data_IF_296479670740
#
_entry.id   IF_296479670740
#
_cell.length_a   1.000
_cell.length_b   1.000
_cell.length_c   1.000
_cell.angle_alpha   90.00
_cell.angle_beta   90.00
_cell.angle_gamma   90.00
#
_symmetry.space_group_name_H-M   'P 1'
#
loop_
_entity.id
_entity.type
_entity.pdbx_description
1 polymer ?
#
# COMPACT_ATOMS: atom_id res chain seq x y z
N UNK A 1 -2.69 6.08 5.20
CA UNK A 1 -4.12 6.35 4.91
C UNK A 1 -5.10 5.46 3.77
N UNK A 2 -4.42 5.58 2.63
CA UNK A 2 -5.30 5.32 1.55
C UNK A 2 -5.08 3.71 1.02
N UNK A 3 -4.14 3.18 1.58
CA UNK A 3 -3.76 1.52 1.62
C UNK A 3 -4.59 0.89 3.23
N UNK A 4 -4.87 1.43 4.28
CA UNK A 4 -5.41 1.39 5.35
C UNK A 4 -6.87 1.53 5.08
N UNK A 5 -7.41 2.58 4.44
CA UNK A 5 -8.93 2.96 3.79
C UNK A 5 -9.55 1.68 2.99
N UNK A 6 -8.49 1.38 1.82
CA UNK A 6 -9.10 0.23 1.04
C UNK A 6 -9.01 -1.13 1.83
N UNK A 7 -7.83 -1.32 2.68
CA UNK A 7 -7.82 -2.48 3.62
C UNK A 7 -9.32 -3.14 4.47
N UNK A 8 -10.09 -1.86 5.03
CA UNK A 8 -11.03 -1.74 5.79
C UNK A 8 -12.42 -1.96 4.62
N UNK A 9 -12.21 -0.89 3.72
CA UNK A 9 -13.13 -1.30 2.83
C UNK A 9 -13.74 -2.87 2.10
N UNK A 10 -12.40 -3.35 2.19
CA UNK A 10 -12.65 -4.81 1.26
C UNK A 10 -13.14 -5.57 2.57
N UNK A 11 -12.17 -5.45 3.93
CA UNK A 11 -12.69 -6.52 4.70
C UNK A 11 -14.20 -5.68 4.89
N UNK A 12 -14.70 -4.40 4.83
CA UNK A 12 -16.10 -4.94 4.73
C UNK A 12 -17.57 -5.11 3.98
N UNK A 13 -16.69 -5.04 2.60
CA UNK A 13 -17.62 -6.15 1.30
C UNK A 13 -17.45 -7.29 1.82
N UNK A 14 -16.47 -8.06 2.32
CA UNK A 14 -16.73 -9.35 2.72
C UNK A 14 -17.53 -9.59 3.91
N UNK A 15 -17.30 -8.88 5.01
CA UNK A 15 -18.46 -9.04 6.28
C UNK A 15 -20.05 -8.92 6.04
N UNK A 16 -20.20 -7.92 4.85
CA UNK A 16 -21.63 -8.53 4.46
C UNK A 16 -22.11 -9.57 4.04
N UNK A 17 -21.08 -9.35 2.92
CA UNK A 17 -21.62 -10.84 1.83
C UNK A 17 -20.94 -12.08 2.57
N UNK A 18 -20.50 -12.18 3.46
CA UNK A 18 -20.06 -13.62 4.26
C UNK A 18 -20.63 -14.09 5.41
N UNK A 19 -21.36 -15.34 5.84
CA UNK A 19 -22.16 -15.65 6.83
C UNK A 19 -21.56 -16.20 7.85
N UNK A 20 -19.95 -16.21 7.53
CA UNK A 20 -18.52 -16.68 8.13
C UNK A 20 -18.16 -16.11 9.83
N UNK A 21 -17.97 -16.18 10.83
CA UNK A 21 -17.22 -15.58 11.64
C UNK A 21 -15.93 -14.71 11.30
N UNK A 22 -16.15 -13.31 11.78
CA UNK A 22 -15.59 -12.26 11.13
C UNK A 22 -14.55 -12.39 11.83
N UNK A 23 -13.79 -12.93 12.90
CA UNK A 23 -12.57 -12.67 13.82
C UNK A 23 -11.77 -12.81 12.94
N UNK A 24 -11.18 -14.06 12.69
CA UNK A 24 -10.32 -14.40 11.94
C UNK A 24 -9.83 -13.34 10.60
N UNK A 25 -10.87 -12.75 9.76
CA UNK A 25 -10.74 -11.80 8.85
C UNK A 25 -10.61 -10.50 9.97
N UNK A 26 -10.96 -9.98 10.67
CA UNK A 26 -10.77 -8.77 11.03
C UNK A 26 -9.33 -9.08 11.79
N UNK A 27 -8.66 -9.82 12.43
CA UNK A 27 -7.16 -10.23 12.48
C UNK A 27 -6.17 -9.92 11.24
N UNK A 28 -6.71 -10.14 9.91
CA UNK A 28 -6.47 -10.09 9.00
C UNK A 28 -6.32 -8.25 8.38
N UNK A 29 -6.74 -7.50 8.44
CA UNK A 29 -6.88 -6.19 8.45
C UNK A 29 -5.66 -5.58 9.12
N UNK A 30 -5.28 -6.44 10.60
CA UNK A 30 -4.08 -5.85 11.27
C UNK A 30 -2.51 -6.45 10.72
N UNK A 31 -1.65 -5.99 10.70
CA UNK A 31 -0.57 -6.37 10.44
C UNK A 31 0.44 -7.44 11.44
N UNK A 32 1.08 -8.08 11.10
CA UNK A 32 1.31 -9.15 12.19
C UNK A 32 2.44 -8.47 13.18
N UNK A 33 3.43 -7.58 12.80
CA UNK A 33 3.82 -7.02 13.55
C UNK A 33 3.09 -5.98 14.42
N UNK A 34 1.80 -4.94 14.67
CA UNK A 34 1.62 -4.32 14.98
C UNK A 34 0.48 -5.22 15.86
N UNK A 35 0.09 -6.45 15.74
CA UNK A 35 -0.77 -7.52 16.49
C UNK A 35 -0.70 -7.29 17.99
N UNK A 36 0.58 -7.24 18.40
CA UNK A 36 1.57 -6.92 19.72
C UNK A 36 0.64 -5.73 20.28
N UNK A 37 0.77 -4.71 20.16
CA UNK A 37 0.83 -3.69 20.28
C UNK A 37 -1.08 -3.77 19.83
N UNK A 38 -1.57 -3.93 19.47
CA UNK A 38 -3.42 -3.63 18.90
C UNK A 38 -4.08 -4.76 20.58
N UNK A 39 -3.09 -6.25 21.16
CA UNK A 39 -3.41 -6.91 21.69
C UNK A 39 -3.20 -6.37 23.32
N UNK A 40 -2.23 -5.48 23.53
CA UNK A 40 -2.12 -5.10 24.50
C UNK A 40 -2.69 -3.77 24.91
N UNK A 41 -3.85 -2.97 24.35
CA UNK A 41 -4.80 -1.98 24.40
C UNK A 41 -5.85 -2.66 23.90
N UNK A 42 -6.58 -4.25 23.16
CA UNK A 42 -7.96 -4.34 23.05
C UNK A 42 -8.08 -6.15 23.47
N UNK A 43 -8.58 -6.31 24.16
CA UNK A 43 -8.62 -7.62 24.43
C UNK A 43 -9.19 -9.14 23.46
N UNK A 44 -10.25 -8.34 22.72
CA UNK A 44 -10.29 -8.96 21.29
C UNK A 44 -10.38 -8.17 19.81
N UNK A 45 -10.19 -9.37 18.83
CA UNK A 45 -10.43 -8.23 17.50
C UNK A 45 -12.13 -8.20 17.05
N UNK A 46 -12.87 -7.63 17.72
CA UNK A 46 -14.07 -6.75 17.55
C UNK A 46 -13.99 -5.63 16.47
N UNK A 47 -14.69 -5.78 15.44
CA UNK A 47 -14.84 -4.89 14.29
C UNK A 47 -14.71 -3.43 15.00
N UNK A 48 -15.34 -2.62 16.07
CA UNK A 48 -15.06 -1.80 16.47
C UNK A 48 -13.85 -1.56 16.92
N UNK A 49 -13.45 -2.42 17.51
CA UNK A 49 -11.68 -2.36 18.17
C UNK A 49 -10.68 -1.79 16.58
N UNK A 50 -11.00 -3.09 15.61
CA UNK A 50 -10.26 -2.74 15.26
C UNK A 50 -10.45 -1.64 14.05
N UNK A 51 -11.90 -1.10 13.74
CA UNK A 51 -11.54 0.19 13.40
C UNK A 51 -10.97 1.16 14.04
N UNK A 52 -11.28 1.52 15.39
CA UNK A 52 -10.55 2.32 15.92
C UNK A 52 -9.15 2.39 15.99
N UNK A 53 -8.67 1.53 16.04
CA UNK A 53 -7.17 1.32 15.92
C UNK A 53 -6.57 1.83 14.85
N UNK A 54 -7.24 1.20 13.86
CA UNK A 54 -6.74 1.73 12.29
C UNK A 54 -6.97 3.26 11.84
N UNK A 55 -7.90 3.91 12.43
CA UNK A 55 -8.68 4.86 11.89
C UNK A 55 -7.97 6.18 12.81
N UNK A 56 -8.14 6.17 14.01
CA UNK A 56 -7.55 7.26 14.92
C UNK A 56 -7.35 6.58 16.09
N UNK A 57 -6.27 5.78 16.51
CA UNK A 57 -6.19 5.20 17.80
C UNK A 57 -4.67 5.72 17.80
N UNK A 58 -4.51 6.64 19.27
CA UNK A 58 -3.51 7.31 19.17
C UNK A 58 -2.03 6.12 19.20
N UNK A 59 -2.23 5.19 19.73
CA UNK A 59 -1.05 4.28 20.12
C UNK A 59 -0.55 3.52 18.51
N UNK A 60 -1.32 4.17 17.58
CA UNK A 60 -1.33 3.60 16.58
C UNK A 60 -1.14 4.21 15.88
N UNK A 61 0.44 4.75 15.70
CA UNK A 61 1.37 6.13 14.97
C UNK A 61 0.84 6.03 12.89
N UNK A 62 0.74 5.02 12.43
CA UNK A 62 -0.11 4.32 10.86
C UNK A 62 -1.37 4.37 11.09
N UNK A 63 -2.40 5.00 12.02
CA UNK A 63 -3.64 5.10 11.17
C UNK A 63 -4.13 6.39 10.73
N UNK A 64 -4.81 6.08 10.18
CA UNK A 64 -5.64 6.72 9.24
C UNK A 64 -5.49 8.57 9.50
N UNK A 65 -5.99 9.10 10.70
CA UNK A 65 -5.92 10.36 11.04
C UNK A 65 -4.89 10.80 11.20
N UNK A 66 -3.13 10.15 12.02
CA UNK A 66 -1.89 10.68 11.91
C UNK A 66 -1.24 10.58 10.59
N UNK A 67 -1.62 9.56 9.68
CA UNK A 67 -0.76 9.76 8.10
C UNK A 67 -1.41 10.72 7.51
N UNK A 68 -2.57 11.28 7.79
CA UNK A 68 -3.35 12.68 6.62
C UNK A 68 -2.84 14.52 7.70
N UNK A 69 -2.71 13.84 8.76
CA UNK A 69 -2.24 14.92 9.49
C UNK A 69 -0.23 15.19 9.20
N UNK A 70 0.71 13.97 9.17
CA UNK A 70 1.82 13.78 9.15
C UNK A 70 1.88 14.54 7.47
N UNK A 71 1.23 14.42 6.56
CA UNK A 71 1.14 14.49 5.20
C UNK A 71 0.57 15.53 4.75
N UNK A 72 -0.21 16.55 5.74
CA UNK A 72 -0.23 17.56 5.87
C UNK A 72 0.88 18.96 6.40
N UNK A 73 1.76 18.21 7.11
CA UNK A 73 2.64 19.16 8.10
C UNK A 73 3.45 18.22 7.28
N UNK A 74 3.65 17.88 6.63
CA UNK A 74 4.96 17.26 5.57
C UNK A 74 5.11 18.80 4.27
N UNK A 75 3.61 18.33 3.55
CA UNK A 75 3.20 19.45 2.72
C UNK A 75 3.42 20.89 3.26
N UNK A 76 3.40 21.03 4.34
CA UNK A 76 3.16 22.70 4.77
C UNK A 76 5.19 22.75 5.05
N UNK A 77 5.57 22.19 5.32
CA UNK A 77 7.49 22.00 5.57
C UNK A 77 7.92 22.74 3.84
N UNK A 78 7.89 21.90 2.98
CA UNK A 78 7.82 21.87 1.81
C UNK A 78 7.54 22.81 0.79
N UNK A 79 6.51 23.58 1.21
CA UNK A 79 5.29 24.45 0.53
C UNK A 79 5.93 25.33 -0.34
N UNK A 80 7.32 25.65 -0.79
CA UNK A 80 7.70 26.58 -1.65
C UNK A 80 8.47 25.51 -2.75
N UNK A 81 7.96 24.38 -2.35
CA UNK A 81 8.19 23.26 -3.70
C UNK A 81 7.43 22.87 -4.28
N UNK A 82 5.65 23.02 -3.94
CA UNK A 82 4.71 22.81 -4.26
C UNK A 82 3.71 23.36 -4.92
N UNK A 83 3.28 22.92 -5.77
CA UNK A 83 2.06 24.29 -6.30
C UNK A 83 1.18 24.84 -5.57
N UNK A 84 0.65 26.02 -5.59
CA UNK A 84 -1.16 26.15 -4.80
C UNK A 84 -2.03 25.07 -4.61
N UNK A 85 -2.27 24.32 -5.85
CA UNK A 85 -3.47 23.24 -6.30
C UNK A 85 -2.44 21.79 -5.09
N UNK A 86 -2.26 21.69 -5.17
CA UNK A 86 -1.15 20.36 -4.32
C UNK A 86 -1.24 21.24 -3.03
N UNK A 87 -0.64 22.10 -2.66
CA UNK A 87 -0.77 22.61 -0.91
C UNK A 87 -2.61 22.67 -0.37
N UNK A 88 -3.16 23.70 -1.89
CA UNK A 88 -5.09 23.49 -1.33
C UNK A 88 -5.33 22.09 -1.15
N UNK A 89 -5.10 20.73 -1.81
CA UNK A 89 -5.30 19.84 -1.86
C UNK A 89 -4.82 18.88 -0.45
N UNK A 90 -3.49 19.09 0.22
CA UNK A 90 -3.38 18.54 1.15
C UNK A 90 -4.49 19.33 2.61
N UNK A 91 -4.52 20.69 2.15
CA UNK A 91 -5.30 21.30 3.38
C UNK A 91 -6.66 20.98 3.68
N UNK A 92 -7.42 21.08 2.28
CA UNK A 92 -8.55 20.58 2.44
C UNK A 92 -9.01 18.93 2.31
N UNK A 93 -8.28 18.71 2.18
CA UNK A 93 -8.27 17.00 2.51
C UNK A 93 -7.90 16.30 3.95
N UNK A 94 -7.55 17.30 4.88
CA UNK A 94 -7.15 17.48 6.34
C UNK A 94 -8.41 18.31 6.74
N UNK A 95 -8.52 19.75 6.75
CA UNK A 95 -9.79 19.75 7.37
C UNK A 95 -11.11 18.96 6.85
N UNK A 96 -11.76 18.51 5.70
CA UNK A 96 -12.73 17.59 5.32
C UNK A 96 -12.96 16.61 5.88
N UNK A 97 -11.97 15.83 6.49
CA UNK A 97 -11.17 14.63 7.31
C UNK A 97 -11.30 14.96 8.65
N UNK A 98 -11.07 15.68 9.22
CA UNK A 98 -10.93 16.02 10.83
C UNK A 98 -11.99 15.18 11.48
N UNK A 99 -13.14 16.28 11.27
CA UNK A 99 -14.67 16.33 11.89
C UNK A 99 -15.06 15.07 11.77
N UNK A 100 -15.00 13.95 10.92
CA UNK A 100 -15.11 12.51 10.94
C UNK A 100 -14.47 11.98 11.68
N UNK A 101 -12.68 12.05 11.25
CA UNK A 101 -12.15 11.23 12.58
C UNK A 101 -12.25 11.17 13.77
N UNK A 102 -12.65 12.53 14.49
CA UNK A 102 -12.90 13.20 16.02
C UNK A 102 -13.96 12.43 16.43
N UNK A 103 -14.39 12.50 15.54
CA UNK A 103 -16.03 11.61 15.92
C UNK A 103 -15.66 10.27 15.94
N UNK A 104 -17.00 9.81 16.90
CA UNK A 104 -16.97 7.88 17.45
C UNK A 104 -17.37 7.55 15.82
N UNK A 105 -16.22 6.21 16.20
CA UNK A 105 -16.35 5.85 14.96
C UNK A 105 -17.31 4.36 14.50
N UNK A 106 -18.76 4.65 13.93
CA UNK A 106 -19.53 3.50 14.00
C UNK A 106 -19.71 2.96 12.45
N UNK A 107 -20.22 1.86 12.38
CA UNK A 107 -20.44 1.34 11.17
C UNK A 107 -21.07 2.20 10.38
N UNK A 108 -22.29 2.53 10.62
CA UNK A 108 -23.25 3.97 9.49
C UNK A 108 -22.45 5.11 8.80
N UNK A 109 -21.62 5.50 9.91
CA UNK A 109 -20.65 6.78 9.40
C UNK A 109 -19.05 6.10 8.71
N UNK A 110 -18.94 4.85 8.94
CA UNK A 110 -17.87 4.09 7.85
C UNK A 110 -17.58 4.81 6.62
N UNK A 111 -18.92 4.49 5.84
CA UNK A 111 -18.81 4.42 4.37
C UNK A 111 -18.18 5.81 3.68
N UNK A 112 -18.72 6.65 4.41
CA UNK A 112 -18.44 8.21 4.58
C UNK A 112 -16.95 8.56 4.77
N UNK A 113 -16.49 8.05 5.88
CA UNK A 113 -15.01 7.98 5.74
C UNK A 113 -13.82 7.75 5.52
N UNK A 114 -14.42 6.74 4.71
CA UNK A 114 -13.63 5.73 3.53
C UNK A 114 -13.56 6.61 2.31
N UNK A 115 -14.53 6.90 1.89
CA UNK A 115 -14.79 7.58 0.71
C UNK A 115 -14.60 8.39 0.69
N UNK A 116 -14.04 9.40 2.00
CA UNK A 116 -13.74 10.73 1.86
C UNK A 116 -12.16 10.34 2.00
N UNK A 117 -11.32 9.45 2.64
CA UNK A 117 -9.92 9.45 2.39
C UNK A 117 -9.59 8.90 1.50
N UNK A 118 -10.13 7.93 0.44
CA UNK A 118 -9.71 7.80 -1.00
C UNK A 118 -9.91 8.70 -1.75
N UNK A 119 -10.97 9.26 -1.48
CA UNK A 119 -11.04 10.51 -3.05
C UNK A 119 -9.53 11.84 -2.05
N UNK A 120 -9.57 11.87 -1.09
CA UNK A 120 -8.35 13.00 -0.71
C UNK A 120 -6.89 12.30 -1.61
N UNK A 121 -6.54 11.07 -1.40
CA UNK A 121 -5.49 10.72 -2.31
C UNK A 121 -5.48 10.69 -3.70
N UNK A 122 -6.63 11.06 -4.08
CA UNK A 122 -7.24 10.95 -5.63
C UNK A 122 -7.36 12.25 -5.96
N UNK A 123 -7.34 13.40 -5.37
CA UNK A 123 -7.54 14.91 -5.26
C UNK A 123 -5.85 15.54 -5.21
N UNK A 124 -5.32 14.83 -4.39
CA UNK A 124 -3.88 15.00 -4.57
C UNK A 124 -2.93 14.61 -5.60
N UNK A 125 -3.01 13.16 -5.74
CA UNK A 125 -2.61 12.81 -7.07
C UNK A 125 -3.00 13.57 -8.68
N UNK A 126 -3.96 13.81 -8.64
CA UNK A 126 -4.66 14.69 -9.76
C UNK A 126 -3.99 16.14 -9.56
N UNK A 127 -3.65 16.40 -8.62
CA UNK A 127 -3.15 18.10 -8.44
C UNK A 127 -1.55 17.84 -9.09
N UNK A 128 -1.00 16.82 -8.50
CA UNK A 128 0.36 16.35 -8.80
C UNK A 128 0.31 16.44 -9.54
N UNK A 129 -0.12 15.60 -10.54
CA UNK A 129 0.07 15.59 -12.25
C UNK A 129 -0.71 16.81 -12.56
N UNK A 130 -1.15 17.25 -12.41
CA UNK A 130 -2.02 18.37 -13.41
C UNK A 130 -1.11 19.89 -13.32
N UNK A 131 -0.35 19.97 -12.47
CA UNK A 131 -0.02 21.36 -11.65
C UNK A 131 1.18 21.62 -11.63
N UNK A 132 2.11 20.22 -10.95
CA UNK A 132 3.52 20.20 -11.07
C UNK A 132 4.35 20.07 -12.19
N UNK A 133 5.31 21.13 -11.93
CA UNK A 133 6.46 21.00 -13.02
C UNK A 133 7.71 19.58 -13.14
N UNK A 134 7.75 18.91 -14.24
CA UNK A 134 8.53 17.84 -13.77
C UNK A 134 9.69 17.48 -13.44
N UNK A 135 9.88 18.37 -12.48
CA UNK A 135 11.18 18.64 -11.63
C UNK A 135 11.38 17.87 -10.40
N UNK A 136 13.03 17.61 -9.76
CA UNK A 136 12.79 17.38 -8.60
C UNK A 136 12.05 16.85 -7.35
N UNK A 137 11.29 18.58 -7.09
CA UNK A 137 10.24 17.70 -5.81
C UNK A 137 9.21 16.94 -6.53
N UNK A 138 8.65 16.93 -7.80
CA UNK A 138 7.58 15.87 -8.44
C UNK A 138 8.14 14.68 -8.57
N UNK A 139 9.85 14.43 -8.92
CA UNK A 139 10.17 12.96 -8.94
C UNK A 139 10.02 12.27 -7.45
N UNK A 140 10.68 13.28 -6.50
CA UNK A 140 10.70 12.82 -4.52
C UNK A 140 9.76 12.34 -4.39
N UNK A 141 8.24 13.28 -4.58
CA UNK A 141 6.82 12.81 -4.50
C UNK A 141 6.03 11.34 -5.13
N UNK A 142 7.01 11.24 -6.29
CA UNK A 142 6.28 10.27 -6.96
C UNK A 142 7.28 8.59 -6.76
N UNK A 143 8.91 9.15 -6.29
CA UNK A 143 9.75 7.82 -5.52
C UNK A 143 9.01 7.38 -4.16
N UNK A 144 8.51 8.53 -3.13
CA UNK A 144 8.00 8.04 -2.21
C UNK A 144 6.49 7.40 -2.36
N UNK A 145 5.51 7.90 -3.35
CA UNK A 145 4.44 7.28 -3.88
C UNK A 145 4.39 5.61 -3.99
N UNK A 146 5.87 5.44 -4.97
CA UNK A 146 6.07 4.03 -5.70
C UNK A 146 6.79 3.32 -4.42
N UNK A 147 7.47 3.50 -3.39
CA UNK A 147 7.98 2.67 -2.33
C UNK A 147 6.83 2.64 -1.38
N UNK A 148 6.34 3.55 -1.00
CA UNK A 148 4.72 3.05 -0.28
C UNK A 148 4.11 2.14 -0.77
N UNK A 149 3.75 2.01 -2.61
CA UNK A 149 3.00 0.89 -2.70
C UNK A 149 3.26 -0.37 -3.12
N UNK A 150 4.78 -0.45 -3.22
CA UNK A 150 5.88 -1.83 -3.54
C UNK A 150 5.36 -1.97 -2.04
N UNK A 151 6.06 -1.58 -0.98
CA UNK A 151 6.01 -1.95 0.24
C UNK A 151 4.17 -2.65 0.74
N UNK A 152 3.66 -1.72 0.45
CA UNK A 152 2.15 -2.47 0.81
C UNK A 152 1.47 -4.05 0.05
N UNK A 153 2.08 -3.61 -1.29
CA UNK A 153 1.81 -4.91 -2.28
C UNK A 153 2.79 -6.34 -1.27
N UNK A 154 4.03 -5.62 -1.56
CA UNK A 154 5.02 -6.74 -0.80
C UNK A 154 4.16 -7.38 0.81
N UNK A 155 3.98 -6.34 1.99
CA UNK A 155 3.39 -6.62 2.85
C UNK A 155 2.11 -7.72 3.16
N UNK A 156 1.17 -7.20 2.12
CA UNK A 156 -0.29 -7.81 1.74
C UNK A 156 0.77 -9.50 1.22
N UNK A 157 1.64 -9.50 0.10
CA UNK A 157 1.82 -11.04 0.00
C UNK A 157 2.42 -11.37 1.08
N UNK A 158 3.50 -10.99 1.33
CA UNK A 158 4.33 -11.80 2.62
C UNK A 158 3.17 -12.21 3.93
N UNK A 159 2.58 -11.46 4.53
CA UNK A 159 1.83 -12.26 5.60
C UNK A 159 0.69 -12.73 5.52
N UNK A 160 -0.11 -12.21 4.25
CA UNK A 160 -1.18 -13.56 3.88
C UNK A 160 -1.56 -14.40 3.03
N UNK A 161 -0.65 -14.18 1.90
CA UNK A 161 -0.20 -15.27 1.04
C UNK A 161 0.14 -16.41 1.46
N UNK A 162 1.24 -16.22 2.38
CA UNK A 162 1.99 -17.56 2.95
C UNK A 162 1.27 -18.48 3.75
N UNK A 163 0.42 -17.80 4.87
CA UNK A 163 -0.59 -17.95 5.36
C UNK A 163 -1.81 -18.99 4.58
N UNK A 164 -1.96 -18.62 3.35
CA UNK A 164 -2.73 -19.17 2.50
C UNK A 164 -2.54 -20.72 2.03
N UNK A 165 -0.87 -20.61 1.19
CA UNK A 165 -0.27 -21.66 1.17
C UNK A 165 -0.09 -22.54 2.27
N UNK A 166 0.47 -22.28 3.25
CA UNK A 166 0.92 -23.71 3.82
C UNK A 166 -0.41 -24.30 4.19
N UNK A 167 -1.94 -24.16 4.07
CA UNK A 167 -2.84 -24.94 4.08
C UNK A 167 -2.66 -25.76 2.95
N UNK A 168 -1.88 -27.12 3.23
CA UNK A 168 -1.95 -27.95 1.81
C UNK A 168 -2.99 -29.07 1.60
N UNK A 169 -4.30 -28.28 1.70
CA UNK A 169 -5.54 -28.37 0.89
C UNK A 169 -4.93 -28.56 -0.50
N UNK A 170 -5.45 -28.71 -1.50
CA UNK A 170 -5.68 -28.97 -2.82
C UNK A 170 -6.98 -28.57 -3.50
N UNK A 171 -7.53 -28.56 -2.75
CA UNK A 171 -8.56 -28.09 -2.95
C UNK A 171 -9.08 -26.51 -2.36
N UNK A 172 -8.88 -25.36 -3.46
CA UNK A 172 -9.39 -24.01 -2.98
C UNK A 172 -10.81 -24.05 -2.59
N UNK A 173 -10.28 -23.92 -1.43
CA UNK A 173 -11.79 -23.82 -0.41
C UNK A 173 -12.30 -22.76 -0.89
N UNK A 174 -14.33 -22.24 -0.30
CA UNK A 174 -14.52 -21.02 -0.27
C UNK A 174 -14.56 -19.91 0.25
N UNK A 175 -13.46 -20.19 1.24
CA UNK A 175 -12.48 -19.70 2.38
C UNK A 175 -11.33 -18.78 1.57
N UNK A 176 -10.87 -19.61 0.78
CA UNK A 176 -9.54 -19.15 0.24
C UNK A 176 -9.70 -18.19 -0.97
N UNK A 177 -10.80 -18.32 -1.65
CA UNK A 177 -11.68 -17.50 -2.95
C UNK A 177 -11.78 -16.51 -2.52
N UNK A 178 -12.67 -16.31 -1.28
CA UNK A 178 -13.02 -14.53 -0.57
C UNK A 178 -11.57 -14.05 0.19
N UNK A 179 -10.51 -14.39 0.56
CA UNK A 179 -9.40 -14.07 0.89
C UNK A 179 -8.66 -13.46 -0.60
N UNK A 180 -8.90 -14.15 -1.53
CA UNK A 180 -7.91 -13.41 -2.73
C UNK A 180 -9.00 -12.60 -2.88
N UNK A 181 -10.15 -12.84 -3.48
CA UNK A 181 -10.77 -11.69 -3.18
C UNK A 181 -10.66 -10.13 -2.69
N UNK A 182 -10.63 -10.41 -1.38
CA UNK A 182 -10.03 -9.44 -0.83
C UNK A 182 -8.97 -8.90 -0.53
N UNK A 183 -7.70 -9.46 -0.69
CA UNK A 183 -6.60 -9.35 -1.40
C UNK A 183 -6.24 -8.32 -2.61
N UNK A 184 -7.04 -8.96 -3.77
CA UNK A 184 -7.08 -8.11 -4.68
C UNK A 184 -7.95 -6.63 -4.90
N UNK A 185 -9.07 -7.07 -4.40
CA UNK A 185 -9.93 -5.21 -3.16
C UNK A 185 -8.85 -4.37 -2.94
N UNK A 186 -8.08 -4.66 -1.79
CA UNK A 186 -7.18 -3.96 -1.02
C UNK A 186 -6.21 -3.10 -2.10
N UNK A 187 -5.99 -4.10 -2.89
CA UNK A 187 -4.69 -3.18 -3.89
C UNK A 187 -5.52 -2.71 -5.04
N UNK A 188 -6.85 -2.63 -5.05
CA UNK A 188 -7.73 -2.26 -6.66
C UNK A 188 -7.22 -2.96 -7.28
N UNK A 189 -6.66 -4.19 -7.14
CA UNK A 189 -6.46 -5.15 -8.30
C UNK A 189 -7.91 -6.05 -9.12
N UNK A 190 -8.90 -5.97 -8.07
CA UNK A 190 -9.53 -7.11 -8.50
C UNK A 190 -10.19 -6.62 -10.21
N UNK A 191 -10.96 -5.75 -10.13
CA UNK A 191 -11.82 -5.74 -12.26
C UNK A 191 -10.45 -5.95 -12.82
N UNK A 192 -9.43 -5.47 -12.55
CA UNK A 192 -8.06 -5.66 -13.75
C UNK A 192 -7.63 -6.96 -13.76
N UNK A 193 -7.52 -7.50 -12.25
CA UNK A 193 -7.49 -9.44 -12.26
C UNK A 193 -8.24 -10.07 -13.61
N UNK A 194 -9.47 -9.94 -13.03
CA UNK A 194 -10.82 -10.87 -13.33
C UNK A 194 -10.93 -10.45 -15.26
N UNK A 195 -10.57 -8.57 -15.20
CA UNK A 195 -10.66 -8.88 -16.80
C UNK A 195 -9.32 -9.36 -17.83
N UNK A 196 -8.20 -9.41 -17.13
CA UNK A 196 -7.11 -10.80 -17.39
C UNK A 196 -7.35 -12.20 -17.74
N UNK A 197 -7.95 -12.50 -16.25
CA UNK A 197 -7.96 -14.08 -16.36
C UNK A 197 -9.76 -14.65 -15.95
N UNK A 198 -10.37 -14.09 -16.45
CA UNK A 198 -11.75 -14.55 -16.02
C UNK A 198 -12.14 -14.25 -14.52
N UNK A 199 -13.28 -15.21 -14.26
CA UNK A 199 -13.42 -15.29 -13.07
C UNK A 199 -12.67 -16.43 -11.88
N UNK A 200 -11.43 -17.10 -13.15
CA UNK A 200 -11.12 -17.62 -11.88
C UNK A 200 -9.81 -17.55 -10.87
N UNK A 201 -10.07 -17.69 -10.10
CA UNK A 201 -8.98 -17.15 -8.92
C UNK A 201 -7.36 -18.09 -9.18
N UNK A 202 -6.91 -18.15 -9.57
CA UNK A 202 -5.34 -18.82 -9.61
C UNK A 202 -4.77 -18.20 -8.85
N UNK A 203 -4.24 -18.73 -7.63
CA UNK A 203 -3.37 -18.38 -6.43
C UNK A 203 -1.89 -17.85 -7.29
N UNK A 204 -1.52 -18.78 -7.85
CA UNK A 204 -0.07 -18.41 -9.00
C UNK A 204 -0.29 -17.19 -10.14
N UNK A 205 -1.60 -17.15 -10.30
CA UNK A 205 -1.78 -16.34 -11.64
C UNK A 205 -1.76 -15.20 -11.22
N UNK A 206 -2.67 -14.79 -9.96
CA UNK A 206 -2.96 -13.77 -9.09
C UNK A 206 -1.17 -13.06 -8.22
N UNK A 207 -0.38 -13.94 -7.91
CA UNK A 207 0.90 -13.55 -7.54
C UNK A 207 1.10 -13.05 -8.91
N UNK A 208 1.50 -13.94 -10.05
CA UNK A 208 2.36 -13.48 -11.13
C UNK A 208 2.01 -11.93 -11.20
N UNK A 209 0.72 -11.62 -11.44
CA UNK A 209 0.21 -10.62 -11.54
C UNK A 209 0.27 -9.35 -10.79
N UNK A 210 0.35 -10.04 -9.41
CA UNK A 210 1.07 -8.46 -8.73
C UNK A 210 2.05 -8.49 -8.40
N UNK A 211 2.72 -9.13 -8.77
CA UNK A 211 4.53 -9.15 -8.83
C UNK A 211 5.22 -8.46 -10.00
N UNK A 212 4.74 -9.25 -10.72
CA UNK A 212 5.51 -8.95 -12.36
C UNK A 212 4.85 -7.93 -13.51
N UNK A 213 3.06 -7.79 -13.04
CA UNK A 213 2.65 -7.29 -14.67
C UNK A 213 2.95 -5.34 -14.58
N UNK A 214 3.69 -5.55 -15.43
CA UNK A 214 3.95 -3.96 -15.29
C UNK A 214 2.66 -2.90 -16.00
N UNK A 215 1.78 -3.73 -16.48
CA UNK A 215 0.41 -2.87 -16.34
C UNK A 215 -0.35 -2.80 -15.12
N UNK A 216 0.01 -3.33 -13.94
CA UNK A 216 -0.90 -2.81 -12.94
C UNK A 216 0.22 -2.07 -11.71
N UNK A 217 -0.70 -1.42 -11.81
CA UNK A 217 -0.18 0.40 -10.89
C UNK A 217 0.58 -0.31 -9.56
N UNK A 218 0.18 -0.77 -8.61
CA UNK A 218 0.42 -1.74 -7.56
C UNK A 218 1.18 -2.73 -7.22
N UNK A 219 1.67 -3.52 -8.92
CA UNK A 219 2.22 -4.70 -8.69
C UNK A 219 4.25 -4.03 -8.71
N UNK A 220 4.73 -4.86 -8.04
CA UNK A 220 6.11 -4.66 -7.87
C UNK A 220 6.65 -4.22 -8.24
N UNK A 221 7.24 -5.18 -9.78
CA UNK A 221 7.75 -4.54 -11.54
C UNK A 221 6.89 -3.15 -11.33
N UNK A 222 5.84 -3.12 -11.78
CA UNK A 222 5.32 -1.06 -11.89
C UNK A 222 5.89 -0.56 -11.42
N UNK A 223 5.84 -0.48 -9.90
CA UNK A 223 6.89 0.30 -8.74
C UNK A 223 7.78 0.75 -8.43
N UNK A 224 8.64 -0.45 -9.06
CA UNK A 224 9.85 -0.53 -9.05
C UNK A 224 10.79 0.32 -10.67
N UNK A 225 9.80 -0.16 -11.71
CA UNK A 225 10.29 0.55 -13.17
C UNK A 225 10.09 2.38 -12.87
N UNK A 226 9.01 2.54 -11.71
CA UNK A 226 8.96 3.59 -12.03
C UNK A 226 9.23 4.45 -10.84
N UNK A 227 9.94 4.07 -10.16
CA UNK A 227 11.41 4.22 -9.06
C UNK A 227 12.52 4.29 -9.74
N UNK A 228 12.72 3.92 -10.28
CA UNK A 228 13.95 3.95 -11.25
C UNK A 228 14.04 4.64 -12.33
N UNK A 229 12.81 4.96 -12.76
CA UNK A 229 12.79 6.12 -13.77
C UNK A 229 12.89 7.22 -13.16
N UNK A 230 12.32 7.65 -12.10
CA UNK A 230 12.58 9.03 -11.16
C UNK A 230 13.67 9.35 -10.83
N UNK A 231 14.83 7.83 -10.41
CA UNK A 231 16.06 8.39 -10.11
C UNK A 231 16.79 8.78 -10.99
N UNK A 232 16.14 7.66 -12.25
CA UNK A 232 16.94 8.06 -13.65
C UNK A 232 17.26 10.04 -13.89
N UNK A 233 16.06 10.41 -14.08
CA UNK A 233 15.95 11.84 -13.87
C UNK A 233 17.11 12.69 -12.96
N UNK A 234 16.45 12.00 -11.33
CA UNK A 234 17.66 12.42 -10.65
C UNK A 234 19.25 12.83 -10.86
N UNK A 235 19.63 11.60 -11.54
CA UNK A 235 20.96 11.44 -11.94
C UNK A 235 21.28 11.79 -12.97
N UNK A 236 20.43 12.46 -13.95
CA UNK A 236 21.07 12.92 -15.34
C UNK A 236 20.70 15.24 -14.91
N UNK A 237 20.02 15.29 -14.20
CA UNK A 237 19.88 16.42 -13.33
C UNK A 237 20.91 17.22 -12.30
N UNK A 238 21.23 16.19 -11.57
CA UNK A 238 22.57 16.45 -10.72
C UNK A 238 23.71 15.92 -11.12
N UNK A 239 23.80 15.42 -12.54
CA UNK A 239 25.26 14.49 -12.90
C UNK A 239 25.76 14.09 -11.98
N UNK A 240 25.18 13.32 -10.90
CA UNK A 240 25.93 12.78 -10.47
C UNK A 240 25.03 10.94 -10.19
N UNK A 241 26.45 9.79 -10.18
CA UNK A 241 25.86 8.62 -10.16
C UNK A 241 25.30 8.23 -8.29
N UNK A 242 24.06 7.55 -8.25
CA UNK A 242 23.85 8.17 -6.68
C UNK A 242 23.27 5.88 -6.98
N UNK A 243 23.69 5.46 -5.43
CA UNK A 243 23.70 4.20 -4.89
C UNK A 243 22.17 3.62 -5.11
N UNK A 244 21.72 4.50 -4.38
CA UNK A 244 19.87 4.67 -4.79
C UNK A 244 19.25 3.97 -6.19
N UNK A 245 20.04 4.57 -6.99
CA UNK A 245 20.02 4.03 -8.76
C UNK A 245 20.47 2.25 -8.98
N UNK A 246 21.17 2.33 -8.32
CA UNK A 246 21.57 1.16 -8.62
C UNK A 246 21.19 -0.20 -7.89
N UNK A 247 20.53 0.61 -6.53
CA UNK A 247 19.64 -0.92 -5.47
C UNK A 247 18.31 -0.68 -6.80
N UNK A 248 18.01 0.46 -6.98
CA UNK A 248 16.35 0.17 -7.84
C UNK A 248 16.94 -1.00 -8.95
N UNK A 249 17.97 -0.92 -9.60
CA UNK A 249 18.43 -1.12 -11.44
C UNK A 249 18.43 -3.02 -10.74
N UNK A 250 19.02 -3.20 -10.06
CA UNK A 250 19.37 -4.18 -9.17
C UNK A 250 17.93 -5.55 -9.36
N UNK A 251 16.80 -4.42 -8.43
CA UNK A 251 15.78 -4.93 -7.91
C UNK A 251 14.99 -5.31 -9.31
N UNK A 252 15.44 -4.31 -10.31
CA UNK A 252 14.34 -4.28 -11.82
C UNK A 252 14.85 -5.38 -12.67
N UNK A 253 16.04 -5.57 -12.77
CA UNK A 253 16.41 -7.24 -13.42
C UNK A 253 16.08 -8.38 -12.60
N UNK A 254 15.59 -8.17 -11.01
CA UNK A 254 15.33 -9.65 -10.27
C UNK A 254 14.14 -9.30 -10.41
N UNK A 255 12.91 -8.65 -11.16
CA UNK A 255 11.39 -8.70 -11.72
C UNK A 255 11.31 -8.93 -12.74
N UNK A 256 12.22 -8.72 -13.47
CA UNK A 256 12.64 -8.99 -15.25
C UNK A 256 13.16 -10.44 -15.63
N UNK A 257 14.16 -10.79 -15.05
CA UNK A 257 15.13 -12.22 -15.45
C UNK A 257 14.14 -13.44 -15.72
N UNK A 258 12.85 -13.28 -14.60
CA UNK A 258 11.98 -14.99 -15.32
C UNK A 258 12.49 -15.63 -14.05
N UNK A 259 13.52 -15.39 -13.53
CA UNK A 259 13.90 -17.01 -12.77
C UNK A 259 12.75 -16.92 -11.63
N UNK A 260 12.03 -16.63 -11.12
CA UNK A 260 10.51 -16.59 -10.72
C UNK A 260 9.08 -16.97 -11.10
N UNK A 261 9.22 -17.66 -12.28
CA UNK A 261 8.34 -17.66 -12.96
C UNK A 261 7.62 -18.55 -12.25
N UNK A 262 8.27 -19.72 -12.06
CA UNK A 262 7.61 -21.00 -11.05
C UNK A 262 7.81 -20.73 -9.52
N UNK A 263 6.61 -20.37 -9.25
CA UNK A 263 6.55 -19.65 -7.98
C UNK A 263 6.28 -21.34 -6.96
N UNK A 264 7.10 -21.49 -6.45
CA UNK A 264 7.30 -22.90 -5.18
C UNK A 264 6.95 -21.85 -3.93
N UNK A 265 6.31 -22.54 -3.09
CA UNK A 265 6.54 -21.61 -1.57
C UNK A 265 6.92 -21.44 -1.45
N UNK A 266 8.38 -21.56 -1.04
CA UNK A 266 9.33 -21.08 -0.37
C UNK A 266 10.26 -20.03 -1.01
N UNK A 267 10.53 -20.72 -2.59
CA UNK A 267 11.39 -19.66 -3.21
C UNK A 267 10.55 -18.26 -2.99
N UNK A 268 9.46 -18.35 -3.10
CA UNK A 268 8.34 -16.58 -3.30
C UNK A 268 8.64 -16.19 -1.42
N UNK A 269 8.42 -16.96 -0.72
CA UNK A 269 8.59 -16.29 0.69
C UNK A 269 9.88 -15.38 0.81
N UNK A 270 11.35 -16.00 0.17
CA UNK A 270 12.43 -15.47 0.18
C UNK A 270 12.79 -14.47 -0.78
N UNK A 271 12.27 -14.36 -1.50
CA UNK A 271 11.98 -13.48 -2.80
C UNK A 271 11.14 -11.82 -2.54
N UNK A 272 10.02 -12.28 -1.82
CA UNK A 272 9.34 -11.07 -1.22
C UNK A 272 9.95 -10.27 0.16
N UNK A 273 10.57 -11.45 0.75
CA UNK A 273 11.17 -10.86 1.90
C UNK A 273 12.95 -9.81 1.32
N UNK A 274 13.41 -10.63 0.52
CA UNK A 274 14.27 -10.05 0.08
C UNK A 274 14.16 -8.55 -0.37
N UNK A 275 12.98 -8.75 -1.44
CA UNK A 275 12.61 -7.18 -1.63
C UNK A 275 12.09 -6.44 -1.10
N UNK A 276 11.24 -6.58 0.49
CA UNK A 276 11.19 -5.81 1.33
C UNK A 276 12.43 -5.10 1.82
N UNK A 277 13.63 -5.92 1.92
CA UNK A 277 14.58 -5.71 2.88
C UNK A 277 15.13 -4.86 1.69
N UNK A 278 15.43 -4.60 0.30
CA UNK A 278 15.99 -4.44 -0.43
C UNK A 278 15.08 -2.67 -0.80
N UNK A 279 13.75 -2.74 -0.74
CA UNK A 279 13.14 -1.58 -0.46
C UNK A 279 13.28 -0.53 0.78
N UNK A 280 13.60 -1.39 1.90
CA UNK A 280 14.41 -0.23 2.93
C UNK A 280 15.54 0.00 3.02
N UNK A 281 16.48 -0.69 2.41
CA UNK A 281 17.53 0.03 1.92
C UNK A 281 17.67 1.05 1.15
N UNK A 282 16.68 0.76 0.05
CA UNK A 282 16.18 1.89 -0.92
C UNK A 282 16.31 3.49 -0.54
N UNK A 283 15.09 2.97 0.32
CA UNK A 283 14.74 4.25 1.43
C UNK A 283 15.37 5.32 1.91
N UNK A 284 16.78 4.11 2.45
CA UNK A 284 17.84 4.77 3.10
C UNK A 284 18.79 5.41 2.59
N UNK A 285 19.09 4.77 1.28
CA UNK A 285 20.28 5.54 0.36
C UNK A 285 19.74 6.42 -0.43
N UNK A 286 18.28 6.44 -0.73
CA UNK A 286 17.76 7.76 -1.35
C UNK A 286 17.87 9.37 0.17
N UNK A 287 17.62 8.70 1.24
CA UNK A 287 17.77 9.77 2.03
C UNK A 287 19.05 10.19 2.28
N UNK A 288 20.33 9.07 2.27
CA UNK A 288 21.74 9.82 2.41
C UNK A 288 22.06 10.20 1.44
N UNK A 289 21.97 9.60 0.03
CA UNK A 289 22.35 10.55 -1.55
C UNK A 289 21.87 11.51 -1.64
N UNK A 290 20.68 11.92 -1.40
CA UNK A 290 19.95 13.39 -1.57
C UNK A 290 20.21 14.22 -0.30
N UNK A 291 20.45 14.14 0.86
CA UNK A 291 20.86 14.64 2.04
C UNK A 291 19.63 15.10 2.64
N UNK A 292 18.19 14.05 2.73
CA UNK A 292 17.25 14.84 3.32
C UNK A 292 16.64 14.38 4.57
N UNK A 293 17.90 14.68 5.78
CA UNK A 293 18.06 14.49 6.78
C UNK A 293 17.94 15.80 7.27
#
# INVERSE_FOLDING_TARGET
>A
AENTARKIQAGLHYSITSKENNNDLLKFLIEDQDQKIFKNKFNDFSLHNVLNYLINDEDNENNIKNLLHKARVNGKIVRTGLTREVSNSLNQSWSSTQKLLDSPIKINNLPEIIEKVLNTGTVFRGSVYGTMLRNDTFNFIRIGTFIERSNNTASILNTKYYRILLRKTVLVSKIDYNRWEILLRSLSAWRSFNWLSGEYLDPAAITNFLIFDERMPRSLSFCNKEILSNLSYLQKTYKKKYQSFNIAKKTQNSLTSGIIRTVHNKKLYNFIKEYTENNENLHFMITRDFNLV
#
